data_IF_271237718755
#
_entry.id   IF_271237718755
#
_cell.length_a   1.000
_cell.length_b   1.000
_cell.length_c   1.000
_cell.angle_alpha   90.00
_cell.angle_beta   90.00
_cell.angle_gamma   90.00
#
_symmetry.space_group_name_H-M   'P 1'
#
loop_
_entity.id
_entity.type
_entity.pdbx_description
1 polymer ?
#
# COMPACT_ATOMS: atom_id res chain seq x y z
N UNK A 1 -24.36 -1.76 4.31
CA UNK A 1 -23.44 -3.07 4.73
C UNK A 1 -22.52 -2.61 4.95
N UNK A 2 -21.37 -1.51 5.72
CA UNK A 2 -20.00 -1.34 5.79
C UNK A 2 -19.73 -2.78 5.33
N UNK A 3 -19.02 -2.62 4.49
CA UNK A 3 -17.44 -3.56 4.50
C UNK A 3 -16.68 -3.14 4.65
N UNK A 4 -15.76 -4.17 5.31
CA UNK A 4 -14.07 -4.02 5.80
C UNK A 4 -13.25 -3.82 4.65
N UNK A 5 -12.03 -3.06 5.16
CA UNK A 5 -11.17 -2.71 4.94
C UNK A 5 -10.37 -3.82 4.09
N UNK A 6 -10.17 -4.09 2.92
CA UNK A 6 -8.55 -5.49 2.27
C UNK A 6 -7.31 -4.93 3.07
N UNK A 7 -6.80 -5.96 3.45
CA UNK A 7 -5.60 -5.71 4.10
C UNK A 7 -4.47 -6.18 2.49
N UNK A 8 -3.56 -5.19 2.54
CA UNK A 8 -2.32 -5.73 1.04
C UNK A 8 -1.04 -5.36 2.44
N UNK A 9 -0.09 -6.37 2.01
CA UNK A 9 1.09 -6.42 3.18
C UNK A 9 2.68 -6.37 1.97
N UNK A 10 3.00 -4.74 1.98
CA UNK A 10 4.52 -5.19 1.41
C UNK A 10 5.45 -4.39 1.76
N UNK A 11 6.64 -5.17 1.34
CA UNK A 11 7.66 -4.37 1.89
C UNK A 11 8.48 -3.51 0.60
N UNK A 12 9.09 -2.08 1.27
CA UNK A 12 9.07 -1.43 0.88
C UNK A 12 10.27 -0.68 0.99
N UNK A 13 11.26 0.11 -0.30
CA UNK A 13 12.48 0.81 0.63
C UNK A 13 11.99 1.78 1.68
N UNK A 14 12.49 1.93 3.04
CA UNK A 14 12.09 2.83 3.94
C UNK A 14 12.25 3.91 4.04
N UNK A 15 13.12 4.81 2.47
CA UNK A 15 13.15 5.77 2.55
C UNK A 15 11.50 6.01 1.21
N UNK A 16 11.21 5.48 0.87
CA UNK A 16 9.98 5.49 0.07
C UNK A 16 8.58 5.47 0.26
N UNK A 17 8.86 5.17 2.08
CA UNK A 17 7.41 4.82 2.62
C UNK A 17 6.68 6.39 2.52
N UNK A 18 7.09 7.27 2.82
CA UNK A 18 5.99 8.65 2.82
C UNK A 18 5.69 8.94 1.58
N UNK A 19 6.37 8.52 -0.09
CA UNK A 19 6.09 9.03 -1.32
C UNK A 19 5.24 7.84 -1.55
N UNK A 20 4.91 6.60 -1.15
CA UNK A 20 4.47 5.65 -1.22
C UNK A 20 2.81 6.19 -0.53
N UNK A 21 2.79 6.47 0.30
CA UNK A 21 1.41 6.56 1.08
C UNK A 21 1.23 8.20 0.64
N UNK A 22 1.90 9.28 0.33
CA UNK A 22 1.22 10.39 -0.31
C UNK A 22 0.26 10.32 -1.43
N UNK A 23 1.23 8.99 -2.52
CA UNK A 23 0.49 8.40 -3.83
C UNK A 23 -0.63 7.91 -3.72
N UNK A 24 -0.80 6.64 -2.49
CA UNK A 24 -1.88 6.39 -2.35
C UNK A 24 -3.17 6.91 -1.14
N UNK A 25 -2.73 7.88 -0.68
CA UNK A 25 -3.37 8.50 0.04
C UNK A 25 -4.10 9.79 -0.58
N UNK A 26 -3.37 10.14 -1.77
CA UNK A 26 -3.79 11.49 -2.85
C UNK A 26 -4.85 10.80 -2.99
N UNK A 27 -5.69 9.51 -3.23
CA UNK A 27 -6.93 9.21 -4.69
C UNK A 27 -7.76 8.42 -3.31
N UNK A 28 -8.76 9.40 -2.97
CA UNK A 28 -9.87 10.04 -2.21
C UNK A 28 -10.44 8.43 -2.30
N UNK A 29 -10.30 7.58 -0.64
CA UNK A 29 -11.44 6.48 -0.41
C UNK A 29 -10.54 5.02 -0.94
N UNK A 30 -8.90 4.85 -2.16
CA UNK A 30 -8.76 3.99 -2.32
C UNK A 30 -7.84 3.47 -1.10
N UNK A 31 -6.88 3.45 -0.74
CA UNK A 31 -6.12 2.78 0.25
C UNK A 31 -5.42 4.07 1.43
N UNK A 32 -5.31 3.74 2.74
CA UNK A 32 -4.38 4.49 3.38
C UNK A 32 -3.15 3.39 3.76
N UNK A 33 -2.24 4.22 4.41
CA UNK A 33 -0.95 3.49 4.71
C UNK A 33 -0.30 3.06 6.04
N UNK A 34 -0.15 2.49 6.16
CA UNK A 34 0.18 2.39 8.05
C UNK A 34 1.53 1.28 7.71
N UNK A 35 2.65 2.41 8.22
CA UNK A 35 3.99 1.41 8.82
C UNK A 35 3.95 0.54 9.23
N UNK A 36 4.43 -0.78 9.51
CA UNK A 36 4.44 -1.56 10.69
C UNK A 36 5.81 -2.06 10.82
N UNK A 37 6.68 -1.94 10.32
CA UNK A 37 8.03 -1.86 10.69
C UNK A 37 9.13 -0.88 9.41
N UNK A 38 9.37 0.43 10.12
CA UNK A 38 10.25 1.34 9.53
C UNK A 38 11.70 0.94 9.00
N UNK A 39 12.16 0.26 10.02
CA UNK A 39 13.32 -0.32 9.70
C UNK A 39 13.46 -1.64 8.59
N UNK A 40 12.88 -2.05 8.94
CA UNK A 40 12.23 -3.33 7.34
C UNK A 40 11.32 -2.46 6.22
N UNK A 41 11.19 -2.14 6.50
CA UNK A 41 10.49 -1.25 5.55
C UNK A 41 8.61 -1.82 5.11
N UNK A 42 8.45 -2.88 6.46
CA UNK A 42 7.19 -3.49 6.21
C UNK A 42 6.00 -2.42 6.74
N UNK A 43 5.13 -2.49 5.39
CA UNK A 43 4.51 -1.42 4.96
C UNK A 43 2.52 -2.41 5.25
N UNK A 44 1.21 -2.03 5.89
CA UNK A 44 0.47 -2.53 5.16
C UNK A 44 -0.54 -0.88 4.72
N UNK A 45 -0.78 -1.85 3.49
CA UNK A 45 -2.49 -0.59 2.64
C UNK A 45 -3.64 -1.33 3.24
N UNK A 46 -4.48 -0.57 3.84
CA UNK A 46 -5.71 -0.83 4.10
C UNK A 46 -6.48 -0.31 2.89
N UNK A 47 -6.79 -1.22 2.22
CA UNK A 47 -7.96 -0.81 0.72
C UNK A 47 -9.14 -0.22 0.86
N UNK A 48 -9.81 0.48 0.53
CA UNK A 48 -11.05 0.80 0.47
C UNK A 48 -11.93 -0.62 -0.56
N UNK A 49 -13.38 -1.23 0.34
CA UNK A 49 -13.64 -2.16 -0.26
C UNK A 49 -14.36 -1.78 -1.57
N UNK A 50 -13.94 -2.47 -2.61
CA UNK A 50 -14.48 -2.36 -4.22
C UNK A 50 -12.88 -1.18 -5.10
N UNK A 51 -11.78 -1.42 -4.10
CA UNK A 51 -10.78 0.05 -4.84
C UNK A 51 -9.64 -0.76 -5.05
N UNK A 52 -9.93 -1.87 -4.48
CA UNK A 52 -8.12 -3.16 -4.80
C UNK A 52 -8.17 -3.27 -6.35
N UNK A 53 -8.72 -3.15 -7.56
CA UNK A 53 -8.05 -2.88 -8.41
C UNK A 53 -7.64 -1.67 -9.34
N UNK A 54 -7.65 -0.45 -7.96
CA UNK A 54 -7.10 0.97 -8.34
C UNK A 54 -6.11 1.15 -7.77
N UNK A 55 -6.03 0.15 -6.29
CA UNK A 55 -4.44 0.24 -5.31
C UNK A 55 -3.73 -0.99 -6.24
N UNK A 56 -4.15 -2.20 -6.74
CA UNK A 56 -3.46 -2.72 -7.60
C UNK A 56 -2.33 -2.32 -8.72
N UNK A 57 -3.25 -1.20 -9.34
CA UNK A 57 -2.76 -0.34 -10.86
C UNK A 57 -1.75 0.31 -10.47
N UNK A 58 -2.28 0.90 -9.63
CA UNK A 58 -1.40 2.38 -8.48
C UNK A 58 0.05 1.67 -8.38
N UNK A 59 0.00 0.29 -6.85
CA UNK A 59 1.00 -0.20 -6.61
C UNK A 59 2.15 -1.16 -7.66
N UNK A 60 1.64 -1.46 -9.18
CA UNK A 60 2.28 -2.05 -10.16
C UNK A 60 2.72 -0.94 -11.13
N UNK A 61 2.21 0.41 -11.30
CA UNK A 61 2.83 1.74 -11.81
C UNK A 61 4.30 1.81 -11.00
N UNK A 62 4.16 2.54 -9.44
CA UNK A 62 5.17 2.45 -9.02
C UNK A 62 6.22 1.39 -8.59
N UNK A 63 5.82 0.29 -8.82
CA UNK A 63 6.70 -0.62 -9.02
C UNK A 63 8.11 -0.80 -9.59
N UNK A 64 7.69 0.60 -10.88
CA UNK A 64 8.99 0.73 -12.29
C UNK A 64 9.78 1.56 -11.72
N UNK A 65 9.58 2.36 -10.31
CA UNK A 65 10.28 3.48 -9.94
C UNK A 65 11.21 3.22 -8.93
N UNK A 66 10.20 2.59 -7.86
CA UNK A 66 10.50 2.20 -6.36
C UNK A 66 10.77 1.00 -6.18
N UNK A 67 11.60 0.20 -5.02
CA UNK A 67 10.93 -1.23 -4.94
C UNK A 67 10.08 -1.47 -3.84
N UNK A 68 8.59 -1.76 -4.22
CA UNK A 68 8.14 -2.39 -3.47
C UNK A 68 7.41 -3.74 -4.06
N UNK A 69 7.40 -5.14 -2.79
CA UNK A 69 7.26 -6.44 -2.94
C UNK A 69 6.73 -6.93 -2.17
N UNK A 70 5.36 -7.78 -2.72
CA UNK A 70 4.26 -8.22 -1.92
C UNK A 70 4.98 -9.28 -1.08
N UNK A 71 4.49 -9.33 0.39
CA UNK A 71 4.43 -9.98 1.44
C UNK A 71 3.31 -10.94 1.44
N UNK A 72 3.58 -12.18 2.05
CA UNK A 72 2.51 -13.21 2.72
C UNK A 72 2.61 -12.40 4.03
N UNK A 73 1.23 -12.15 4.71
CA UNK A 73 1.58 -12.44 6.04
C UNK A 73 1.03 -13.83 6.62
N UNK A 74 2.08 -14.02 7.02
CA UNK A 74 1.75 -15.74 8.10
C UNK A 74 0.84 -15.63 9.04
#
# INVERSE_FOLDING_TARGET
>A
MLKATVKKYYRVDRREIHFLKFILEGYDGVAVVRTIDPQEGLVVLHIGPGCEGIADMIIQDLQRDIRIERVEKG
#
